data_IF_422062637512
#
_entry.id   IF_422062637512
#
_cell.length_a   1.000
_cell.length_b   1.000
_cell.length_c   1.000
_cell.angle_alpha   90.00
_cell.angle_beta   90.00
_cell.angle_gamma   90.00
#
_symmetry.space_group_name_H-M   'P 1'
#
loop_
_entity.id
_entity.type
_entity.pdbx_description
1 polymer ?
#
# COMPACT_ATOMS: atom_id res chain seq x y z
N UNK A 1 -11.95 -16.36 -4.04
CA UNK A 1 -11.30 -15.46 -4.42
C UNK A 1 -12.35 -14.42 -5.40
N UNK A 2 -11.94 -12.72 -4.92
CA UNK A 2 -12.96 -11.79 -6.08
C UNK A 2 -12.74 -11.96 -7.35
N UNK A 3 -13.13 -11.15 -7.70
CA UNK A 3 -12.85 -10.77 -9.82
C UNK A 3 -13.01 -9.28 -9.46
N UNK A 4 -12.48 -9.12 -10.93
CA UNK A 4 -12.03 -7.72 -11.24
C UNK A 4 -13.97 -6.95 -11.25
N UNK A 5 -14.65 -7.59 -11.43
CA UNK A 5 -15.93 -6.36 -11.55
C UNK A 5 -15.91 -6.31 -9.88
N UNK A 6 -16.10 -7.50 -8.74
CA UNK A 6 -16.40 -7.24 -7.54
C UNK A 6 -15.47 -6.26 -6.87
N UNK A 7 -14.33 -6.36 -7.35
CA UNK A 7 -13.42 -5.49 -6.69
C UNK A 7 -13.88 -3.95 -7.08
N UNK A 8 -13.82 -3.91 -8.49
CA UNK A 8 -14.51 -2.63 -8.94
C UNK A 8 -15.97 -2.08 -8.04
N UNK A 9 -16.86 -2.89 -8.12
CA UNK A 9 -17.92 -2.93 -7.03
C UNK A 9 -17.93 -2.09 -5.47
N UNK A 10 -16.43 -2.80 -5.06
CA UNK A 10 -16.25 -2.43 -3.54
C UNK A 10 -15.06 -1.34 -3.71
N UNK A 11 -14.93 -0.87 -4.10
CA UNK A 11 -14.21 0.89 -4.52
C UNK A 11 -15.39 1.89 -4.96
N UNK A 12 -16.50 1.52 -5.82
CA UNK A 12 -17.54 2.08 -5.99
C UNK A 12 -18.28 2.60 -4.98
N UNK A 13 -18.18 1.38 -3.74
CA UNK A 13 -18.83 2.00 -2.31
C UNK A 13 -18.72 2.68 -1.53
N UNK A 14 -17.46 2.96 -1.93
CA UNK A 14 -16.22 3.64 -0.73
C UNK A 14 -16.95 5.01 -0.57
N UNK A 15 -16.59 5.80 0.46
CA UNK A 15 -16.86 7.43 1.08
C UNK A 15 -15.73 7.90 -0.13
N UNK A 16 -16.69 8.70 -1.12
CA UNK A 16 -15.93 10.24 -1.81
C UNK A 16 -14.85 10.81 -0.67
N UNK A 17 -13.30 10.90 -1.03
CA UNK A 17 -12.28 11.55 -0.08
C UNK A 17 -11.21 12.29 -1.38
N UNK A 18 -11.48 11.66 -2.79
CA UNK A 18 -10.80 12.13 -3.85
C UNK A 18 -10.83 13.10 -4.27
N UNK A 19 -9.67 13.64 -4.61
CA UNK A 19 -9.73 15.18 -5.18
C UNK A 19 -8.76 15.29 -6.48
N UNK A 20 -9.43 16.15 -7.78
CA UNK A 20 -8.11 16.06 -8.74
C UNK A 20 -8.86 17.31 -9.59
N UNK A 21 -8.03 17.98 -10.02
CA UNK A 21 -8.33 19.32 -10.24
C UNK A 21 -9.42 20.15 -9.39
N UNK A 22 -9.26 20.44 -8.20
CA UNK A 22 -9.52 21.60 -7.11
C UNK A 22 -10.96 20.47 -6.93
N UNK A 23 -12.06 19.02 -7.43
CA UNK A 23 -13.05 19.02 -7.83
C UNK A 23 -13.21 17.40 -7.05
N UNK A 24 -14.00 17.76 -6.11
CA UNK A 24 -14.30 16.03 -5.37
C UNK A 24 -14.45 14.82 -6.34
N UNK A 25 -13.91 14.12 -6.79
CA UNK A 25 -14.42 12.98 -7.88
C UNK A 25 -14.48 11.59 -7.60
N UNK A 26 -15.33 10.77 -8.01
CA UNK A 26 -15.64 9.18 -7.84
C UNK A 26 -14.43 8.21 -7.83
N UNK A 27 -14.15 7.30 -6.74
CA UNK A 27 -13.24 6.14 -7.50
C UNK A 27 -13.10 5.46 -8.74
N UNK A 28 -14.51 5.64 -9.56
CA UNK A 28 -14.76 4.97 -10.49
C UNK A 28 -14.55 6.00 -12.06
N UNK A 29 -14.29 7.11 -11.53
CA UNK A 29 -14.39 8.58 -12.08
C UNK A 29 -13.14 7.96 -13.59
N UNK A 30 -13.69 8.38 -14.72
CA UNK A 30 -13.24 8.35 -15.85
C UNK A 30 -11.30 8.49 -15.76
N UNK A 31 -10.88 9.86 -15.62
CA UNK A 31 -9.63 9.55 -14.87
C UNK A 31 -8.54 8.34 -14.31
N UNK A 32 -9.37 7.53 -13.72
CA UNK A 32 -8.70 6.87 -13.02
C UNK A 32 -9.09 5.53 -13.97
N UNK A 33 -9.48 5.14 -14.95
CA UNK A 33 -9.96 3.93 -15.22
C UNK A 33 -9.18 3.55 -16.05
N UNK A 34 -8.01 4.29 -16.37
CA UNK A 34 -6.66 3.40 -17.15
C UNK A 34 -6.14 2.24 -16.06
N UNK A 35 -5.93 3.15 -14.96
CA UNK A 35 -5.25 2.67 -13.59
C UNK A 35 -6.18 1.67 -12.72
N UNK A 36 -7.59 1.51 -12.81
CA UNK A 36 -8.10 0.37 -12.74
C UNK A 36 -8.49 -0.62 -13.23
N UNK A 37 -8.25 -0.71 -14.28
CA UNK A 37 -8.05 -1.68 -15.46
C UNK A 37 -6.35 -2.58 -15.51
N UNK A 38 -5.67 -1.55 -15.06
CA UNK A 38 -4.55 -2.03 -14.68
C UNK A 38 -4.27 -3.00 -13.77
N UNK A 39 -4.33 -3.14 -12.75
CA UNK A 39 -4.79 -3.09 -11.36
C UNK A 39 -5.85 -4.64 -11.10
N UNK A 40 -6.99 -4.29 -12.04
CA UNK A 40 -8.00 -5.28 -12.15
C UNK A 40 -7.30 -6.48 -12.68
N UNK A 41 -6.53 -6.55 -13.81
CA UNK A 41 -5.48 -7.77 -14.76
C UNK A 41 -5.13 -8.55 -12.97
N UNK A 42 -4.84 -7.93 -12.39
CA UNK A 42 -4.16 -8.77 -10.73
C UNK A 42 -5.17 -9.49 -10.53
N UNK A 43 -6.51 -9.17 -10.65
CA UNK A 43 -7.40 -10.37 -10.06
C UNK A 43 -7.96 -11.20 -11.24
N UNK A 44 -7.65 -10.92 -12.69
CA UNK A 44 -8.72 -11.42 -13.80
C UNK A 44 -7.02 -12.77 -13.94
N UNK A 45 -6.00 -12.49 -14.02
CA UNK A 45 -4.79 -13.07 -14.20
C UNK A 45 -4.65 -14.36 -12.91
N UNK A 46 -5.55 -14.00 -11.98
CA UNK A 46 -5.63 -14.81 -10.77
C UNK A 46 -6.53 -15.93 -10.72
N UNK A 47 -7.18 -15.87 -11.83
CA UNK A 47 -8.77 -16.36 -11.71
C UNK A 47 -8.27 -17.83 -13.38
N UNK A 48 -7.23 -17.71 -13.85
CA UNK A 48 -6.84 -18.54 -15.19
C UNK A 48 -6.21 -19.52 -14.58
N UNK A 49 -6.98 -20.63 -15.15
CA UNK A 49 -6.50 -21.98 -14.56
C UNK A 49 -4.46 -22.06 -14.76
N UNK A 50 -3.95 -21.76 -16.16
CA UNK A 50 -3.09 -21.37 -16.65
C UNK A 50 -1.64 -20.63 -15.62
N UNK A 51 -2.30 -19.83 -15.09
CA UNK A 51 -1.82 -19.01 -14.33
C UNK A 51 -1.68 -19.71 -12.73
N UNK A 52 -2.48 -20.24 -12.47
CA UNK A 52 -2.79 -20.54 -10.65
C UNK A 52 -1.56 -21.00 -9.75
N UNK A 53 -0.63 -21.75 -10.57
CA UNK A 53 0.71 -21.41 -9.65
C UNK A 53 1.75 -20.08 -9.32
N UNK A 54 1.46 -19.26 -10.10
CA UNK A 54 1.85 -18.25 -9.94
C UNK A 54 1.44 -17.18 -9.50
N UNK A 55 0.05 -17.58 -9.57
CA UNK A 55 -0.84 -16.42 -9.34
C UNK A 55 -1.73 -16.27 -7.69
N UNK A 56 -1.65 -17.51 -7.67
CA UNK A 56 -2.56 -18.25 -6.10
C UNK A 56 -0.96 -18.52 -5.05
N UNK A 57 -1.87 -18.77 -3.99
CA UNK A 57 -1.08 -19.81 -2.86
C UNK A 57 -1.47 -20.15 -2.21
N UNK A 58 -1.27 -20.86 -1.22
CA UNK A 58 -1.86 -21.77 -0.09
C UNK A 58 -1.59 -20.31 0.98
N UNK A 59 -2.22 -20.03 1.87
CA UNK A 59 -2.09 -19.20 3.41
C UNK A 59 -1.39 -20.44 4.13
N UNK A 60 -0.42 -19.77 4.64
CA UNK A 60 0.13 -20.48 6.20
C UNK A 60 -0.88 -20.35 7.40
N UNK A 61 -1.35 -19.22 7.00
CA UNK A 61 -2.18 -18.58 8.30
C UNK A 61 -3.65 -19.43 8.59
N UNK A 62 -4.04 -19.80 7.32
CA UNK A 62 -5.80 -20.16 6.70
C UNK A 62 -5.71 -21.40 6.27
N UNK A 63 -4.64 -21.59 5.63
CA UNK A 63 -4.76 -23.10 4.65
C UNK A 63 -5.78 -23.22 3.34
N UNK A 64 -6.30 -21.59 3.24
CA UNK A 64 -7.37 -21.45 1.92
C UNK A 64 -6.41 -21.03 0.79
N UNK A 65 -7.04 -20.99 -0.16
CA UNK A 65 -6.26 -20.34 -1.63
C UNK A 65 -6.06 -19.22 -1.50
N UNK A 66 -5.39 -18.25 -1.70
CA UNK A 66 -5.47 -16.52 -1.86
C UNK A 66 -5.02 -16.10 -3.31
N UNK A 67 -5.02 -14.89 -3.21
CA UNK A 67 -3.84 -14.36 -4.42
C UNK A 67 -2.69 -13.96 -3.92
N UNK A 68 -1.68 -14.38 -4.83
CA UNK A 68 -0.28 -14.32 -3.96
C UNK A 68 0.15 -12.77 -3.72
N UNK A 69 -0.49 -12.22 -4.20
CA UNK A 69 -0.61 -10.43 -3.63
C UNK A 69 -0.96 -10.23 -2.14
N UNK A 70 -1.13 -11.30 -2.00
CA UNK A 70 -1.90 -11.10 -0.29
C UNK A 70 -1.22 -12.33 0.75
N UNK A 71 -0.16 -13.32 -0.15
CA UNK A 71 0.89 -14.06 0.62
C UNK A 71 1.75 -13.24 1.61
N UNK A 72 2.65 -14.20 2.68
CA UNK A 72 3.81 -13.89 3.18
C UNK A 72 4.48 -15.41 2.84
N UNK A 73 5.61 -14.66 2.52
CA UNK A 73 6.25 -16.03 1.53
C UNK A 73 7.43 -17.40 3.17
N UNK A 74 7.23 -18.22 1.82
CA UNK A 74 7.51 -19.31 3.53
C UNK A 74 8.48 -20.38 2.57
N UNK A 75 9.06 -19.79 1.57
CA UNK A 75 10.42 -20.25 0.92
C UNK A 75 11.08 -19.24 -0.15
N UNK A 76 12.27 -20.07 -0.44
CA UNK A 76 12.85 -19.58 -1.80
C UNK A 76 12.38 -19.34 -2.88
N UNK A 77 11.19 -20.30 -3.27
CA UNK A 77 10.60 -20.35 -4.45
C UNK A 77 9.82 -19.39 -4.39
N UNK A 78 8.82 -19.47 -3.27
CA UNK A 78 7.87 -18.04 -3.17
C UNK A 78 8.29 -16.24 -3.66
N UNK A 79 9.74 -16.69 -3.20
CA UNK A 79 10.45 -15.27 -3.73
C UNK A 79 10.77 -15.42 -5.09
N UNK A 80 11.12 -16.71 -6.15
CA UNK A 80 11.37 -16.82 -7.13
C UNK A 80 9.68 -16.61 -8.06
N UNK A 81 8.86 -16.95 -7.69
CA UNK A 81 7.72 -16.93 -7.84
C UNK A 81 7.24 -15.29 -8.09
N UNK A 82 7.27 -15.06 -7.16
CA UNK A 82 6.96 -13.35 -6.74
C UNK A 82 7.75 -12.92 -8.43
N UNK A 83 8.93 -12.91 -8.32
CA UNK A 83 9.32 -12.08 -9.43
C UNK A 83 8.82 -12.64 -11.17
N UNK A 84 8.70 -13.93 -11.33
CA UNK A 84 8.47 -14.64 -12.22
C UNK A 84 6.33 -14.19 -12.27
N UNK A 85 5.63 -14.21 -11.47
CA UNK A 85 4.49 -13.30 -11.32
C UNK A 85 4.63 -11.65 -11.84
N UNK A 86 5.17 -11.07 -11.14
CA UNK A 86 5.44 -9.77 -11.66
C UNK A 86 6.04 -9.77 -12.88
N UNK A 87 6.34 -10.03 -13.54
CA UNK A 87 6.92 -10.43 -14.84
C UNK A 87 6.17 -10.41 -15.90
N UNK A 88 5.33 -11.77 -15.58
CA UNK A 88 3.75 -12.00 -16.09
C UNK A 88 2.83 -10.77 -16.56
N UNK A 89 2.29 -10.38 -15.24
CA UNK A 89 1.59 -9.22 -15.17
C UNK A 89 1.85 -8.03 -16.05
N UNK A 90 3.30 -7.55 -16.06
CA UNK A 90 3.93 -6.73 -16.54
C UNK A 90 4.05 -6.63 -18.31
N UNK A 91 4.29 -8.02 -19.10
CA UNK A 91 3.79 -8.24 -20.23
C UNK A 91 2.46 -8.01 -20.21
N UNK A 92 1.34 -8.52 -19.79
CA UNK A 92 0.12 -8.20 -20.09
C UNK A 92 0.17 -6.47 -20.21
N UNK A 93 0.21 -5.68 -18.94
CA UNK A 93 0.10 -4.46 -18.97
C UNK A 93 0.61 -3.78 -19.55
N UNK A 94 1.74 -3.67 -19.54
CA UNK A 94 3.12 -2.54 -19.75
C UNK A 94 3.12 -1.18 -19.30
N UNK A 95 2.40 -1.50 -17.65
CA UNK A 95 2.15 -0.36 -16.90
C UNK A 95 2.53 -0.90 -15.37
N UNK A 96 1.94 0.00 -14.36
CA UNK A 96 2.62 -0.08 -12.46
C UNK A 96 1.14 -0.69 -12.57
N UNK A 97 1.13 -1.58 -11.95
CA UNK A 97 -0.37 -2.69 -11.29
C UNK A 97 -0.46 -2.41 -10.22
N UNK A 98 0.35 -1.49 -9.39
CA UNK A 98 0.22 -0.97 -7.92
C UNK A 98 0.67 -2.39 -6.69
N UNK A 99 -0.06 -3.33 -7.05
CA UNK A 99 -0.20 -4.17 -5.93
C UNK A 99 0.66 -4.95 -4.84
N UNK A 100 2.03 -4.38 -5.56
CA UNK A 100 3.38 -5.66 -4.70
C UNK A 100 3.46 -4.29 -3.90
N UNK A 101 3.12 -3.05 -3.56
CA UNK A 101 3.52 -2.47 -2.47
C UNK A 101 3.23 -2.96 -0.98
N UNK A 102 1.82 -3.18 -1.18
CA UNK A 102 0.96 -3.77 0.16
C UNK A 102 1.54 -5.30 0.03
N UNK A 103 1.94 -5.72 -0.74
CA UNK A 103 2.64 -7.87 -0.51
C UNK A 103 4.19 -7.26 0.31
N UNK A 104 4.61 -6.26 -0.67
CA UNK A 104 6.01 -6.06 0.57
C UNK A 104 5.55 -5.41 1.90
N UNK A 105 5.19 -4.54 1.77
CA UNK A 105 4.79 -3.93 3.08
C UNK A 105 4.44 -5.13 4.39
N UNK A 106 3.51 -6.14 4.05
CA UNK A 106 3.06 -7.21 4.75
C UNK A 106 4.26 -8.14 5.30
N UNK A 107 4.73 -8.72 3.77
CA UNK A 107 6.11 -9.56 4.19
C UNK A 107 7.05 -8.51 5.22
N UNK A 108 7.37 -7.39 5.02
CA UNK A 108 8.50 -6.61 5.62
C UNK A 108 7.82 -6.60 7.16
N UNK A 109 6.60 -6.42 7.41
CA UNK A 109 6.09 -5.86 8.70
C UNK A 109 5.69 -7.58 9.48
N UNK A 110 5.59 -8.56 8.46
CA UNK A 110 5.51 -9.63 9.40
C UNK A 110 6.34 -10.45 9.93
N UNK A 111 7.89 -9.84 9.22
CA UNK A 111 8.89 -9.89 9.79
C UNK A 111 9.32 -9.01 10.67
N UNK A 112 9.43 -7.76 11.31
CA UNK A 112 10.04 -6.62 11.93
C UNK A 112 8.85 -6.95 13.05
N UNK A 113 7.50 -6.61 13.13
CA UNK A 113 6.50 -7.34 14.37
C UNK A 113 7.12 -8.31 15.32
N UNK A 114 7.18 -9.78 14.29
CA UNK A 114 7.99 -10.43 15.17
C UNK A 114 9.31 -10.45 16.32
N UNK A 115 10.32 -9.92 15.35
CA UNK A 115 11.34 -8.84 16.61
C UNK A 115 11.09 -7.65 17.64
N UNK A 116 9.98 -6.89 17.21
CA UNK A 116 9.31 -6.21 18.34
C UNK A 116 9.15 -6.73 19.53
N UNK A 117 7.93 -8.20 19.17
CA UNK A 117 6.99 -8.40 20.55
C UNK A 117 8.70 -9.60 21.11
N UNK A 118 9.53 -9.84 20.35
CA UNK A 118 10.10 -10.34 20.85
C UNK A 118 11.37 -9.60 21.70
N UNK A 119 11.38 -8.49 21.81
CA UNK A 119 12.30 -7.84 22.50
C UNK A 119 11.43 -7.23 23.45
N UNK A 120 10.20 -6.25 23.00
CA UNK A 120 9.60 -5.44 24.13
C UNK A 120 8.04 -6.40 24.60
N UNK A 121 7.91 -7.60 24.31
CA UNK A 121 6.49 -8.15 24.80
C UNK A 121 5.67 -7.52 24.38
N UNK A 122 5.24 -6.68 23.12
CA UNK A 122 4.01 -6.37 22.34
C UNK A 122 3.18 -7.32 21.99
N UNK A 123 2.15 -7.39 21.51
CA UNK A 123 1.20 -7.76 20.67
C UNK A 123 0.89 -7.55 19.08
N UNK A 124 2.21 -6.97 18.47
CA UNK A 124 2.31 -6.38 17.19
C UNK A 124 1.71 -7.65 16.15
N UNK A 125 2.92 -8.80 16.55
CA UNK A 125 2.91 -9.64 15.44
C UNK A 125 1.32 -10.30 15.54
N UNK A 126 0.82 -10.78 16.52
CA UNK A 126 -0.52 -11.15 16.69
C UNK A 126 -1.61 -10.42 15.88
N UNK A 127 -1.22 -8.78 16.09
CA UNK A 127 -2.37 -7.37 15.87
C UNK A 127 -2.35 -7.77 13.83
N UNK A 128 -1.41 -7.79 13.25
CA UNK A 128 -0.75 -8.04 12.02
C UNK A 128 -1.20 -8.85 11.63
N UNK A 129 -1.23 -10.64 12.00
CA UNK A 129 -1.66 -11.54 11.51
C UNK A 129 -3.19 -11.78 11.69
N UNK A 130 -3.60 -11.28 12.31
CA UNK A 130 -5.17 -11.32 12.18
C UNK A 130 -5.91 -9.92 10.87
N UNK A 131 -4.96 -9.26 10.48
CA UNK A 131 -5.07 -8.02 9.60
C UNK A 131 -4.96 -8.98 8.23
N UNK A 132 -3.63 -9.53 8.17
CA UNK A 132 -3.48 -10.35 6.91
C UNK A 132 -4.86 -11.16 6.88
N UNK A 133 -5.10 -12.26 7.52
CA UNK A 133 -6.25 -12.71 7.52
C UNK A 133 -7.36 -12.29 7.13
N UNK A 134 -7.94 -11.06 7.09
CA UNK A 134 -8.65 -10.08 7.24
C UNK A 134 -8.46 -9.64 5.62
N UNK A 135 -7.07 -9.32 5.09
CA UNK A 135 -6.83 -9.05 4.03
C UNK A 135 -6.95 -10.41 3.03
N UNK A 136 -6.23 -11.19 3.49
CA UNK A 136 -6.75 -12.46 2.67
C UNK A 136 -7.99 -13.15 2.12
N UNK A 137 -8.94 -13.28 3.34
CA UNK A 137 -10.27 -13.55 3.41
C UNK A 137 -10.89 -12.52 2.10
N UNK A 138 -10.93 -11.41 2.23
CA UNK A 138 -11.56 -10.29 1.71
C UNK A 138 -10.98 -10.12 -0.10
N UNK A 139 -9.61 -10.84 -0.21
CA UNK A 139 -8.49 -10.53 -1.33
C UNK A 139 -8.50 -8.75 -1.51
N UNK A 140 -8.41 -8.33 -0.49
CA UNK A 140 -8.23 -6.71 -0.58
C UNK A 140 -6.89 -6.33 -1.57
N UNK A 141 -7.10 -4.99 -1.98
CA UNK A 141 -5.86 -4.29 -2.35
C UNK A 141 -5.04 -3.56 -1.09
N UNK A 142 -4.05 -3.55 -0.73
CA UNK A 142 -3.26 -3.02 0.47
C UNK A 142 -2.07 -1.62 -0.71
N UNK A 143 -2.32 -0.32 -0.37
CA UNK A 143 -0.92 0.36 -0.05
C UNK A 143 -0.16 0.43 0.33
N UNK A 144 1.05 -0.07 0.49
CA UNK A 144 2.51 0.35 1.55
C UNK A 144 2.89 2.11 1.09
N UNK A 145 1.74 2.24 2.91
CA UNK A 145 2.46 3.93 2.20
C UNK A 145 3.39 4.56 3.86
N UNK A 146 4.98 4.38 2.77
CA UNK A 146 6.18 4.71 3.43
C UNK A 146 6.34 6.28 3.10
N UNK A 147 6.66 7.01 2.11
CA UNK A 147 7.38 8.29 1.85
C UNK A 147 6.23 9.53 2.88
N UNK A 148 7.10 9.94 3.68
CA UNK A 148 6.54 11.43 3.72
C UNK A 148 6.86 12.77 3.22
N UNK A 149 6.28 13.50 3.04
CA UNK A 149 6.44 15.12 2.26
C UNK A 149 8.23 15.48 2.55
N UNK A 150 8.23 14.96 3.91
CA UNK A 150 10.13 15.18 4.46
C UNK A 150 10.35 16.54 4.50
N UNK A 151 9.57 17.96 4.18
CA UNK A 151 10.50 19.50 4.46
C UNK A 151 11.51 19.13 3.98
N UNK A 152 12.48 20.00 4.66
CA UNK A 152 13.70 20.51 4.51
C UNK A 152 14.47 18.58 5.27
N UNK A 153 15.16 18.73 3.88
CA UNK A 153 16.00 17.59 3.84
C UNK A 153 16.90 17.22 4.48
N UNK A 154 17.33 17.90 4.96
CA UNK A 154 18.60 18.43 5.80
C UNK A 154 18.27 17.91 7.65
N UNK A 155 17.30 17.86 7.89
CA UNK A 155 16.37 17.70 9.08
C UNK A 155 16.12 16.83 9.05
N UNK A 156 16.06 15.88 10.77
CA UNK A 156 15.10 14.99 11.03
C UNK A 156 13.73 15.24 11.17
N UNK A 157 12.77 14.44 11.44
CA UNK A 157 11.19 14.82 11.94
C UNK A 157 10.98 15.68 13.06
N UNK A 158 11.68 15.35 14.03
CA UNK A 158 11.25 16.62 15.14
C UNK A 158 12.41 17.59 14.71
N UNK A 159 12.82 18.15 13.87
CA UNK A 159 13.76 18.78 13.92
C UNK A 159 12.94 20.04 12.69
N UNK A 160 12.11 19.16 11.81
CA UNK A 160 10.83 20.11 10.81
C UNK A 160 10.12 21.52 11.85
N UNK A 161 10.06 22.48 10.56
CA UNK A 161 9.18 23.38 11.54
C UNK A 161 7.78 23.23 11.30
N UNK A 162 7.49 22.72 10.88
CA UNK A 162 6.14 21.55 10.60
C UNK A 162 6.01 20.22 10.93
N UNK A 163 5.92 19.63 12.19
CA UNK A 163 5.76 18.61 12.29
C UNK A 163 5.30 17.34 11.65
N UNK A 164 4.18 17.91 10.91
CA UNK A 164 3.08 17.25 9.87
C UNK A 164 3.65 16.93 8.84
N UNK A 165 5.16 17.16 8.38
CA UNK A 165 5.56 16.68 7.35
C UNK A 165 6.57 15.60 7.53
N UNK A 166 6.54 14.64 9.06
CA UNK A 166 6.01 13.53 9.01
C UNK A 166 4.74 13.17 9.56
N UNK A 167 4.58 11.73 9.00
CA UNK A 167 3.20 11.20 10.02
C UNK A 167 3.87 10.94 10.74
N UNK A 168 2.96 11.36 12.27
CA UNK A 168 3.11 11.18 13.19
C UNK A 168 1.70 10.57 14.02
N UNK A 169 2.10 9.95 15.87
CA UNK A 169 0.76 10.20 16.57
C UNK A 169 0.74 11.45 17.62
N UNK A 170 -0.51 12.08 17.07
CA UNK A 170 -0.55 13.28 17.77
C UNK A 170 -1.15 13.04 18.94
N UNK A 171 -1.75 12.01 19.41
CA UNK A 171 -2.15 11.22 20.82
C UNK A 171 -2.94 10.28 20.80
N UNK A 172 -1.95 9.87 21.92
CA UNK A 172 -2.25 7.90 22.41
C UNK A 172 -3.66 8.23 23.58
N UNK A 173 -5.02 7.49 23.00
CA UNK A 173 -6.19 7.50 23.34
C UNK A 173 -5.90 6.02 24.21
N UNK A 174 -6.92 6.08 25.03
CA UNK A 174 -7.32 4.12 25.89
C UNK A 174 -7.85 3.65 24.62
N UNK A 175 -8.44 3.58 23.40
CA UNK A 175 -8.91 2.77 22.39
C UNK A 175 -7.74 2.69 21.47
N UNK A 176 -6.83 3.66 21.10
CA UNK A 176 -5.72 3.85 19.82
C UNK A 176 -5.06 5.12 19.75
N UNK A 177 -5.32 5.24 18.75
CA UNK A 177 -4.30 6.44 18.59
C UNK A 177 -4.51 7.27 17.21
N UNK A 178 -4.51 8.50 17.58
CA UNK A 178 -4.71 9.58 16.23
C UNK A 178 -2.97 10.37 15.51
N UNK A 179 -3.57 10.20 14.44
CA UNK A 179 -2.32 10.44 13.70
C UNK A 179 -2.44 11.86 12.39
N UNK A 180 -1.22 12.31 12.77
CA UNK A 180 -1.57 13.16 11.71
C UNK A 180 -0.47 13.50 10.64
N UNK A 181 -0.30 13.91 9.41
CA UNK A 181 0.29 14.20 8.40
C UNK A 181 0.07 13.99 7.21
N UNK A 182 1.29 13.26 6.25
CA UNK A 182 0.55 12.98 5.31
C UNK A 182 2.12 11.86 4.34
N UNK A 183 1.37 11.20 3.36
CA UNK A 183 1.98 10.08 2.56
C UNK A 183 2.12 10.61 1.25
N UNK A 184 3.75 11.02 0.63
CA UNK A 184 3.56 11.22 -0.78
C UNK A 184 3.63 10.16 -1.84
N UNK A 185 3.35 10.48 -3.17
CA UNK A 185 3.61 10.03 -4.22
C UNK A 185 3.02 8.32 -4.31
N UNK A 186 2.00 8.33 -3.52
CA UNK A 186 1.05 6.82 -3.06
C UNK A 186 0.38 6.17 -3.97
N UNK A 187 1.53 5.65 -5.00
CA UNK A 187 0.88 4.74 -6.34
C UNK A 187 -0.24 3.35 -5.89
N UNK A 188 -1.38 4.05 -5.98
CA UNK A 188 -2.23 3.37 -6.19
C UNK A 188 -2.93 3.15 -4.78
N UNK A 189 -2.57 4.33 -3.88
CA UNK A 189 -4.03 4.87 -2.97
C UNK A 189 -5.28 4.53 -3.11
N UNK A 190 -5.56 5.44 -4.50
CA UNK A 190 -6.42 5.99 -5.00
C UNK A 190 -7.58 4.80 -5.19
N UNK A 191 -7.37 3.58 -5.36
CA UNK A 191 -7.51 2.45 -5.68
C UNK A 191 -7.44 1.12 -4.82
N UNK A 192 -7.09 1.32 -3.72
CA UNK A 192 -6.54 0.61 -2.45
C UNK A 192 -8.31 0.44 -1.25
N UNK A 193 -7.96 -0.59 -0.97
CA UNK A 193 -9.16 -0.67 0.27
C UNK A 193 -8.67 0.03 1.69
N UNK A 194 -7.33 -0.88 1.77
CA UNK A 194 -6.42 -0.12 3.10
C UNK A 194 -4.89 0.48 2.83
N UNK A 195 -4.38 1.11 3.69
CA UNK A 195 -3.22 1.66 3.58
C UNK A 195 -2.01 1.46 4.89
N UNK A 196 -1.15 0.68 4.29
CA UNK A 196 0.07 0.21 5.73
C UNK A 196 0.35 1.58 5.64
N UNK A 197 0.78 2.71 6.73
CA UNK A 197 1.19 3.67 7.35
C UNK A 197 2.65 2.66 8.32
N UNK A 198 3.80 3.45 7.14
CA UNK A 198 4.68 2.89 7.79
C UNK A 198 6.09 3.85 8.17
N UNK A 199 6.73 4.33 9.13
CA UNK A 199 7.84 5.05 9.38
C UNK A 199 9.20 5.34 7.45
N UNK A 200 9.19 6.62 7.17
CA UNK A 200 9.92 6.65 5.84
C UNK A 200 11.65 6.44 6.22
N UNK A 201 12.23 5.93 7.38
CA UNK A 201 13.65 6.44 7.65
C UNK A 201 13.78 5.66 8.81
N UNK A 202 14.57 5.64 8.83
CA UNK A 202 15.99 5.27 10.30
C UNK A 202 15.33 6.31 11.70
N UNK A 203 14.46 6.23 12.83
CA UNK A 203 14.45 6.67 13.59
C UNK A 203 15.18 6.73 14.64
N UNK A 204 15.48 8.37 15.42
CA UNK A 204 16.37 8.52 16.49
C UNK A 204 15.66 8.52 17.54
N UNK A 205 16.00 8.23 19.08
CA UNK A 205 15.00 8.15 20.56
C UNK A 205 14.31 9.26 20.48
N UNK A 206 14.70 10.60 19.84
CA UNK A 206 13.74 12.14 20.15
C UNK A 206 12.42 11.47 19.08
N UNK A 207 12.44 10.86 18.23
CA UNK A 207 11.73 10.57 17.09
C UNK A 207 10.51 9.57 17.42
N UNK A 208 10.20 9.31 18.66
CA UNK A 208 9.32 8.63 18.85
C UNK A 208 8.15 8.29 18.53
N UNK A 209 7.33 9.91 18.57
CA UNK A 209 6.21 9.48 17.79
C UNK A 209 6.04 9.77 16.09
N UNK A 210 6.91 9.73 15.40
CA UNK A 210 7.25 9.15 14.06
C UNK A 210 7.18 7.98 13.95
N UNK A 211 7.80 6.88 14.80
CA UNK A 211 7.72 5.35 15.07
C UNK A 211 6.77 4.69 14.38
N UNK A 212 5.64 5.16 14.18
CA UNK A 212 4.27 4.21 13.78
C UNK A 212 4.48 3.18 12.62
N UNK A 213 3.63 2.38 12.78
CA UNK A 213 2.83 1.20 12.15
C UNK A 213 2.05 0.76 11.93
N UNK A 214 0.87 1.28 10.84
CA UNK A 214 -0.59 0.87 11.27
C UNK A 214 -1.36 0.66 10.05
N UNK A 215 -2.46 -0.17 9.91
CA UNK A 215 -3.64 -0.16 8.67
C UNK A 215 -4.56 0.89 9.24
N UNK A 216 -4.88 1.47 7.95
CA UNK A 216 -6.10 2.19 8.33
C UNK A 216 -6.90 2.18 6.66
N UNK A 217 -8.25 2.21 6.51
CA UNK A 217 -9.09 2.26 5.62
C UNK A 217 -8.64 3.39 4.48
N UNK A 218 -8.99 3.31 3.16
CA UNK A 218 -8.30 4.70 2.57
C UNK A 218 -9.71 5.74 2.66
N UNK A 219 -10.83 5.02 3.21
CA UNK A 219 -11.53 6.08 3.12
C UNK A 219 -11.84 6.51 5.07
N UNK A 220 -10.92 6.22 5.55
CA UNK A 220 -11.63 6.67 6.83
C UNK A 220 -11.64 7.74 7.11
N UNK A 221 -12.59 8.56 8.45
CA UNK A 221 -12.38 9.76 8.67
C UNK A 221 -11.36 10.52 8.82
N UNK A 222 -10.88 11.86 8.38
CA UNK A 222 -9.84 12.29 8.49
C UNK A 222 -8.65 12.42 7.27
N UNK A 223 -9.29 11.18 6.38
CA UNK A 223 -8.24 10.76 5.32
C UNK A 223 -8.73 11.55 3.79
N UNK A 224 -8.01 12.67 3.44
CA UNK A 224 -7.86 12.83 2.12
C UNK A 224 -7.25 12.03 1.13
N UNK A 225 -7.11 12.52 -0.31
CA UNK A 225 -6.60 12.09 -1.74
C UNK A 225 -6.70 12.90 -2.73
N UNK A 226 -5.40 13.28 -2.83
CA UNK A 226 -5.21 14.71 -3.98
C UNK A 226 -4.38 14.07 -5.33
N UNK A 227 -5.14 13.90 -6.52
CA UNK A 227 -4.61 13.11 -7.07
C UNK A 227 -3.66 13.64 -8.08
N UNK A 228 -2.48 13.09 -8.40
CA UNK A 228 -1.09 13.89 -8.65
C UNK A 228 -1.61 13.82 -10.07
N UNK A 229 -1.13 15.08 -11.22
CA UNK A 229 -1.06 14.70 -12.34
C UNK A 229 -0.26 14.36 -12.93
N UNK A 230 -0.18 13.34 -14.20
CA UNK A 230 0.43 12.80 -15.35
C UNK A 230 0.99 13.36 -16.62
N UNK A 231 2.31 12.94 -16.76
CA UNK A 231 2.68 13.38 -18.40
C UNK A 231 1.71 12.66 -19.24
N UNK A 232 0.91 13.87 -19.88
CA UNK A 232 0.05 13.11 -21.17
C UNK A 232 -1.44 13.05 -20.60
N UNK A 233 -1.89 13.18 -19.03
CA UNK A 233 -2.98 12.90 -18.35
C UNK A 233 -4.12 13.69 -19.64
N UNK A 234 -4.54 14.97 -20.30
CA UNK A 234 -5.67 14.88 -21.18
C UNK A 234 -5.47 13.79 -22.36
N UNK A 235 -4.29 13.31 -22.81
CA UNK A 235 -4.45 12.09 -23.65
C UNK A 235 -4.93 10.81 -23.40
N UNK A 236 -5.51 10.53 -22.35
CA UNK A 236 -6.30 9.03 -22.25
C UNK A 236 -7.44 9.24 -22.63
N UNK A 237 -7.90 10.14 -22.94
CA UNK A 237 -9.37 10.11 -23.65
C UNK A 237 -9.38 10.29 -25.16
N UNK A 238 -8.18 10.35 -26.14
CA UNK A 238 -8.09 10.13 -26.98
C UNK A 238 -7.99 9.05 -27.80
N UNK A 239 -8.10 9.17 -28.93
CA UNK A 239 -7.81 7.65 -29.57
C UNK A 239 -6.89 7.65 -31.02
N UNK A 240 -6.56 6.46 -31.45
CA UNK A 240 -5.16 6.33 -32.46
C UNK A 240 -4.00 5.90 -31.42
N UNK A 241 -3.11 5.65 -32.32
CA UNK A 241 -1.90 4.84 -32.14
C UNK A 241 -1.05 5.95 -31.21
N UNK A 242 -1.27 7.11 -31.61
CA UNK A 242 -0.57 8.40 -30.92
C UNK A 242 -1.44 8.77 -29.02
N UNK A 243 -2.30 8.05 -29.24
CA UNK A 243 -2.62 8.32 -27.55
C UNK A 243 -1.98 7.02 -26.54
N UNK A 244 -1.13 6.20 -27.11
CA UNK A 244 -0.37 5.72 -26.19
C UNK A 244 -1.23 3.91 -25.60
N UNK A 245 -0.66 3.92 -24.18
CA UNK A 245 -1.53 2.71 -23.71
C UNK A 245 -3.03 3.20 -23.04
N UNK A 246 -4.15 3.37 -24.04
CA UNK A 246 -4.82 3.84 -23.19
C UNK A 246 -5.92 3.29 -22.66
N UNK A 247 -5.71 1.45 -22.26
CA UNK A 247 -6.17 0.96 -21.55
C UNK A 247 -5.67 0.41 -20.43
N UNK A 248 -4.53 0.44 -20.20
CA UNK A 248 -3.70 0.26 -19.27
C UNK A 248 -2.64 1.46 -18.44
N UNK A 249 -2.79 2.74 -18.99
CA UNK A 249 -1.76 3.77 -18.79
C UNK A 249 -1.17 3.68 -19.00
N UNK A 250 0.25 4.47 -19.06
CA UNK A 250 1.71 4.64 -18.64
C UNK A 250 1.97 5.24 -16.95
N UNK A 251 1.44 5.16 -16.14
CA UNK A 251 1.95 5.64 -14.94
C UNK A 251 0.89 5.09 -13.90
N UNK A 252 1.06 4.45 -13.03
CA UNK A 252 -0.17 3.69 -12.05
C UNK A 252 -0.82 4.67 -11.35
N UNK A 253 -1.12 5.80 -11.46
CA UNK A 253 -2.30 7.02 -10.84
C UNK A 253 -1.51 7.14 -9.33
N UNK A 254 -0.66 8.30 -8.89
CA UNK A 254 -0.04 8.46 -7.87
C UNK A 254 -1.19 9.67 -7.04
N UNK A 255 -1.00 9.63 -5.57
CA UNK A 255 -2.01 10.53 -4.74
C UNK A 255 -1.28 10.82 -3.63
N UNK A 256 -1.50 12.12 -3.19
CA UNK A 256 -0.99 12.62 -1.45
C UNK A 256 -2.42 12.43 -1.11
N UNK A 257 -1.78 11.61 0.36
CA UNK A 257 -2.79 11.00 1.36
C UNK A 257 -2.43 11.63 2.32
N UNK A 258 -3.38 12.60 2.72
CA UNK A 258 -3.62 13.49 3.39
C UNK A 258 -4.10 12.90 4.99
N UNK A 259 -3.69 13.04 6.47
CA UNK A 259 -4.09 12.31 7.19
C UNK A 259 -4.32 13.63 8.46
N UNK A 260 -5.73 14.28 8.35
CA UNK A 260 -6.27 14.68 9.51
C UNK A 260 -6.74 14.20 11.04
N UNK A 261 -6.13 14.21 11.64
CA UNK A 261 -6.42 13.34 13.08
C UNK A 261 -7.37 12.41 12.53
N UNK A 262 -6.99 11.37 11.68
CA UNK A 262 -7.19 10.12 11.72
C UNK A 262 -7.30 9.08 12.97
N UNK A 263 -8.05 8.25 13.33
CA UNK A 263 -8.38 7.55 14.56
C UNK A 263 -8.37 6.14 13.93
N UNK A 264 -7.22 5.48 14.55
CA UNK A 264 -6.57 3.50 14.35
C UNK A 264 -6.65 3.12 15.40
N UNK A 265 -7.53 1.98 15.47
CA UNK A 265 -7.70 1.59 16.96
C UNK A 265 -6.37 0.43 17.38
N UNK A 266 -6.06 0.22 18.12
CA UNK A 266 -4.93 -0.42 18.77
C UNK A 266 -5.14 -2.00 17.88
N UNK A 267 -6.15 -2.42 17.91
CA UNK A 267 -5.47 -3.42 16.66
C UNK A 267 -5.14 -3.54 15.76
N UNK A 268 -5.35 -2.60 14.95
CA UNK A 268 -4.95 -1.97 13.76
C UNK A 268 -3.53 -1.55 13.98
N UNK A 269 -2.41 -1.36 15.32
CA UNK A 269 -1.48 -0.65 15.40
C UNK A 269 -0.11 -1.69 15.40
N UNK A 270 0.91 -1.52 14.68
CA UNK A 270 2.04 -2.99 14.37
C UNK A 270 3.16 -1.84 14.79
N UNK A 271 3.42 -1.16 15.64
CA UNK A 271 4.56 -0.32 16.13
C UNK A 271 4.27 1.16 16.43
N UNK A 272 4.72 1.90 17.81
CA UNK A 272 4.11 2.90 18.15
C UNK A 272 4.98 3.08 19.35
N UNK A 273 6.07 3.58 19.13
CA UNK A 273 7.29 4.44 19.49
C UNK A 273 8.58 3.58 19.40
N UNK A 274 8.70 2.53 19.17
CA UNK A 274 9.61 1.59 18.92
C UNK A 274 10.53 1.99 17.78
N UNK A 275 11.92 3.26 17.92
CA UNK A 275 12.51 3.77 17.11
C UNK A 275 13.16 2.76 16.12
N UNK A 276 14.46 2.04 17.05
CA UNK A 276 15.19 1.29 16.88
C UNK A 276 14.50 -0.20 16.03
N UNK A 277 13.40 0.05 15.50
CA UNK A 277 13.29 -0.90 14.28
C UNK A 277 12.36 -0.14 13.21
N UNK A 278 12.84 1.57 13.42
CA UNK A 278 11.86 1.97 12.41
C UNK A 278 12.98 1.48 11.00
N UNK A 279 14.19 1.63 11.37
CA UNK A 279 15.26 1.52 10.09
C UNK A 279 14.95 -0.15 9.65
N UNK A 280 15.22 -0.82 10.62
CA UNK A 280 14.66 -2.11 10.24
C UNK A 280 13.47 -2.62 8.85
N UNK A 281 12.89 -1.99 9.39
CA UNK A 281 11.42 -1.91 8.48
C UNK A 281 11.55 -1.56 7.50
N UNK A 282 12.46 -0.49 7.14
CA UNK A 282 12.59 0.68 6.13
C UNK A 282 13.76 -0.36 5.27
N UNK A 283 14.61 -0.80 5.68
CA UNK A 283 15.22 -1.94 4.80
C UNK A 283 14.84 -3.15 4.05
N UNK A 284 13.91 -3.47 5.27
CA UNK A 284 13.56 -5.16 4.55
C UNK A 284 12.02 -4.37 3.43
N UNK A 285 11.36 -3.93 3.95
CA UNK A 285 10.71 -2.87 2.50
C UNK A 285 11.42 -2.95 1.40
N UNK A 286 12.27 -2.34 1.60
CA UNK A 286 12.80 -1.43 0.42
C UNK A 286 13.65 -2.76 -0.22
N UNK A 287 14.27 -3.72 0.31
CA UNK A 287 14.79 -4.60 -0.09
C UNK A 287 14.12 -5.65 -0.94
N UNK A 288 12.55 -5.78 -0.40
CA UNK A 288 12.16 -6.65 -1.10
C UNK A 288 11.01 -5.93 -2.18
N UNK A 289 10.92 -4.52 -2.44
CA UNK A 289 10.66 -3.27 -3.40
C UNK A 289 11.74 -3.35 -4.37
N UNK A 290 12.62 -3.45 -4.01
CA UNK A 290 14.10 -2.85 -4.93
C UNK A 290 13.74 -4.64 -6.24
N UNK A 291 13.78 -5.66 -5.27
CA UNK A 291 13.39 -6.87 -5.88
C UNK A 291 12.75 -7.10 -7.03
N UNK A 292 11.85 -6.40 -6.61
CA UNK A 292 10.08 -6.02 -7.75
C UNK A 292 10.66 -5.75 -8.91
N UNK A 293 11.73 -4.39 -9.54
CA UNK A 293 12.13 -4.62 -10.24
C UNK A 293 12.77 -4.99 -11.03
N UNK A 294 12.98 -6.14 -10.77
CA UNK A 294 13.46 -7.32 -11.74
C UNK A 294 12.63 -7.69 -12.80
N UNK A 295 11.45 -7.71 -11.94
CA UNK A 295 10.33 -8.70 -12.59
C UNK A 295 9.53 -7.54 -13.47
N UNK A 296 9.36 -6.63 -12.30
CA UNK A 296 8.27 -5.41 -13.23
C UNK A 296 8.81 -4.31 -14.22
N UNK A 297 9.66 -4.03 -14.30
CA UNK A 297 10.56 -2.81 -14.82
C UNK A 297 11.70 -3.35 -16.09
N UNK A 298 11.28 -4.57 -16.45
CA UNK A 298 12.09 -5.22 -17.60
C UNK A 298 11.19 -5.83 -18.59
#
# INVERSE_FOLDING_TARGET
MRTKEQYFQGLARMKRNLYFDGQLIDRMDEIQMDCLQTIGTTYDEALKPENEDLLTATSHLTGQKINRFTHIHQSREDLIKKVQMLRLISHETGSCYQRCVGFDAMNALYSVTFEIDEKHRTPYHERLKKFLVYVQENNFMVVGSMTDPKGDRSKGPTQQEDPDLFTHVVKKAEEGVILRGAKAHQTGAVNSHEMLIMPTQALRPEDRDYAIACAVPVNAPGVTMIFGRQTNEERKVEHGIDAGNPEFGLVGGEALVVLEDVFVPWERVFMCGETEFAGLLVERFASLHRQNYGGCKG
#
